data_IF_121751626042
#
_entry.id   IF_121751626042
#
_cell.length_a   1.000
_cell.length_b   1.000
_cell.length_c   1.000
_cell.angle_alpha   90.00
_cell.angle_beta   90.00
_cell.angle_gamma   90.00
#
_symmetry.space_group_name_H-M   'P 1'
#
loop_
_entity.id
_entity.type
_entity.pdbx_description
1 polymer ?
#
# COMPACT_ATOMS: atom_id res chain seq x y z
N UNK A 1 -10.52 11.43 -17.63
CA UNK A 1 -8.96 10.89 -17.79
C UNK A 1 -9.09 9.56 -17.05
N UNK A 2 -8.68 8.45 -16.72
CA UNK A 2 -8.68 7.80 -16.09
C UNK A 2 -7.21 7.52 -15.28
N UNK A 3 -6.91 7.07 -13.77
CA UNK A 3 -5.78 7.38 -12.96
C UNK A 3 -5.58 5.91 -12.85
N UNK A 4 -4.52 4.86 -12.99
CA UNK A 4 -3.98 3.80 -12.61
C UNK A 4 -3.46 3.60 -11.43
N UNK A 5 -3.95 2.90 -10.85
CA UNK A 5 -3.65 3.11 -9.11
C UNK A 5 -3.34 1.32 -9.35
N UNK A 6 -2.14 0.96 -8.07
CA UNK A 6 -1.62 -0.23 -7.97
C UNK A 6 -1.81 -0.25 -6.24
N UNK A 7 -2.98 -2.13 -6.27
CA UNK A 7 -2.73 -2.23 -4.83
C UNK A 7 -1.84 -2.93 -4.05
N UNK A 8 -1.54 -2.65 -3.27
CA UNK A 8 -0.43 -3.27 -2.19
C UNK A 8 0.79 -2.87 -2.90
N UNK A 9 1.32 -1.70 -3.32
CA UNK A 9 2.14 -1.47 -4.11
C UNK A 9 3.70 -1.95 -3.95
N UNK A 10 3.74 -2.36 -2.78
CA UNK A 10 5.24 -2.70 -2.09
C UNK A 10 5.36 -4.49 -2.41
N UNK A 11 4.39 -5.30 -2.90
CA UNK A 11 3.94 -6.37 -2.36
C UNK A 11 5.38 -7.39 -3.70
N UNK A 12 5.99 -6.69 -4.19
CA UNK A 12 7.10 -6.81 -5.14
C UNK A 12 8.18 -7.16 -4.15
N UNK A 13 8.23 -6.87 -2.94
CA UNK A 13 9.17 -7.06 -1.79
C UNK A 13 9.23 -8.64 -1.37
N UNK A 14 10.56 -8.86 -1.32
CA UNK A 14 10.75 -10.45 -0.67
C UNK A 14 10.25 -10.58 0.70
N UNK A 15 9.73 -11.75 0.83
CA UNK A 15 9.30 -11.77 2.56
C UNK A 15 10.36 -11.81 3.66
N UNK A 16 10.08 -11.19 4.50
CA UNK A 16 10.84 -11.05 5.66
C UNK A 16 11.63 -11.99 6.42
N UNK A 17 10.72 -13.57 6.25
CA UNK A 17 11.32 -14.40 6.60
C UNK A 17 11.29 -15.52 5.54
N UNK A 18 12.91 -16.06 5.91
CA UNK A 18 13.00 -17.16 4.26
C UNK A 18 12.05 -18.14 4.01
N UNK A 19 11.48 -18.39 5.69
CA UNK A 19 10.09 -19.78 5.29
C UNK A 19 9.02 -19.67 4.68
N UNK A 20 9.02 -18.32 4.54
CA UNK A 20 7.31 -17.71 3.95
C UNK A 20 7.68 -17.47 2.61
N UNK A 21 9.23 -17.39 2.15
CA UNK A 21 9.57 -17.86 0.13
C UNK A 21 8.22 -18.21 -0.31
N UNK A 22 8.72 -19.40 -0.26
CA UNK A 22 7.82 -20.23 -1.28
C UNK A 22 6.55 -20.14 -1.02
N UNK A 23 5.89 -19.28 -0.10
CA UNK A 23 4.09 -18.84 -0.26
C UNK A 23 4.19 -17.66 -0.63
N UNK A 24 5.30 -16.70 -0.87
CA UNK A 24 5.27 -15.62 -1.54
C UNK A 24 3.84 -15.15 -2.71
N UNK A 25 3.95 -16.22 -3.76
CA UNK A 25 2.99 -15.90 -5.03
C UNK A 25 1.51 -16.18 -4.27
N UNK A 26 1.24 -16.39 -2.65
CA UNK A 26 -0.09 -15.91 -2.00
C UNK A 26 -0.50 -14.75 -1.93
N UNK A 27 1.06 -13.53 -1.78
CA UNK A 27 0.75 -12.29 -1.08
C UNK A 27 0.93 -11.46 -2.29
N UNK A 28 2.27 -11.82 -3.17
CA UNK A 28 2.77 -11.04 -3.80
C UNK A 28 1.15 -10.84 -4.75
N UNK A 29 0.49 -9.38 -4.97
CA UNK A 29 0.21 -8.47 -6.01
C UNK A 29 0.90 -7.34 -7.07
N UNK A 30 2.23 -7.11 -7.00
CA UNK A 30 2.72 -6.58 -7.71
C UNK A 30 3.99 -6.98 -8.19
N UNK A 31 4.32 -7.44 -9.67
CA UNK A 31 5.44 -8.24 -9.83
C UNK A 31 6.83 -7.04 -10.52
N UNK A 32 6.45 -5.86 -10.53
CA UNK A 32 7.78 -4.88 -10.41
C UNK A 32 7.66 -4.10 -9.35
N UNK A 33 9.02 -3.18 -9.45
CA UNK A 33 9.25 -2.15 -8.54
C UNK A 33 8.21 -0.69 -8.66
N UNK A 34 8.33 0.04 -7.78
CA UNK A 34 7.58 1.17 -7.64
C UNK A 34 7.99 2.10 -8.79
N UNK A 35 9.12 1.78 -9.24
CA UNK A 35 9.42 3.05 -9.94
C UNK A 35 9.14 2.55 -11.35
N UNK A 36 9.29 1.35 -11.45
CA UNK A 36 8.68 0.70 -12.75
C UNK A 36 7.30 0.73 -13.22
N UNK A 37 6.76 0.89 -11.79
CA UNK A 37 5.11 1.02 -11.53
C UNK A 37 4.59 2.34 -12.34
N UNK A 38 5.51 3.09 -12.01
CA UNK A 38 5.47 4.26 -12.08
C UNK A 38 5.55 5.19 -13.70
N UNK A 39 6.86 4.26 -14.35
CA UNK A 39 6.94 4.40 -15.64
C UNK A 39 5.52 3.22 -16.56
N UNK A 40 5.26 2.48 -16.05
CA UNK A 40 3.81 1.90 -16.76
C UNK A 40 2.40 2.68 -16.23
N UNK A 41 2.64 4.20 -15.62
CA UNK A 41 1.77 5.23 -15.89
C UNK A 41 1.06 5.16 -14.58
N UNK A 42 1.75 4.11 -13.09
CA UNK A 42 0.61 3.82 -11.96
C UNK A 42 0.92 5.54 -11.36
N UNK A 43 -0.22 5.87 -11.05
CA UNK A 43 0.15 7.33 -9.79
C UNK A 43 -0.73 7.24 -8.58
N UNK A 44 -1.27 6.27 -8.84
CA UNK A 44 -1.66 5.71 -7.13
C UNK A 44 -1.61 4.70 -6.24
N UNK A 45 -0.51 4.68 -5.41
CA UNK A 45 0.18 3.64 -5.05
C UNK A 45 -0.54 3.12 -4.12
N UNK A 46 -0.85 1.80 -3.21
CA UNK A 46 -1.65 1.17 -2.12
C UNK A 46 -0.84 0.81 -1.33
N UNK A 47 -0.31 1.22 -0.37
CA UNK A 47 0.98 0.68 0.74
C UNK A 47 0.20 0.77 2.00
N UNK A 48 0.40 -0.88 2.28
CA UNK A 48 -0.17 -1.47 3.47
C UNK A 48 0.77 -1.56 4.75
N UNK A 49 0.52 -0.80 5.79
CA UNK A 49 1.55 -1.31 6.60
C UNK A 49 1.02 -2.38 8.05
N UNK A 50 1.85 -2.30 9.15
CA UNK A 50 1.21 -3.09 10.14
C UNK A 50 2.77 -2.30 11.01
N UNK A 51 2.40 -2.47 12.60
CA UNK A 51 3.22 -1.88 13.60
C UNK A 51 3.77 -3.07 14.59
N UNK A 52 4.76 -3.01 14.84
CA UNK A 52 5.75 -4.18 15.69
C UNK A 52 5.71 -3.45 17.25
N UNK A 53 5.89 -3.98 18.42
CA UNK A 53 5.97 -3.22 19.58
C UNK A 53 6.72 -2.65 19.93
N UNK A 54 7.26 -1.95 19.24
CA UNK A 54 8.12 -0.76 19.32
C UNK A 54 7.42 0.10 18.55
N UNK A 55 6.31 0.24 17.54
CA UNK A 55 5.95 1.31 16.58
C UNK A 55 6.63 1.69 15.44
N UNK A 56 7.12 0.39 15.02
CA UNK A 56 7.97 0.16 13.93
C UNK A 56 7.16 0.11 12.62
N UNK A 57 7.40 0.87 11.71
CA UNK A 57 6.13 0.19 10.31
C UNK A 57 6.79 -0.82 10.12
N UNK A 58 6.02 -1.63 9.43
CA UNK A 58 5.83 -3.09 8.14
C UNK A 58 5.50 -2.75 7.63
N UNK A 59 5.93 -3.61 6.64
CA UNK A 59 5.03 -3.51 5.38
C UNK A 59 4.51 -4.85 5.07
N UNK A 60 3.05 -5.07 5.13
CA UNK A 60 2.31 -6.18 5.05
C UNK A 60 1.22 -6.07 4.20
N UNK A 61 0.89 -8.02 3.97
CA UNK A 61 -0.43 -7.81 3.01
C UNK A 61 -0.72 -8.90 3.59
N UNK A 62 -2.14 -9.43 4.39
CA UNK A 62 -2.75 -10.07 5.03
C UNK A 62 -1.65 -10.39 5.72
N UNK A 63 -1.02 -12.30 6.45
CA UNK A 63 -0.46 -12.94 6.98
C UNK A 63 1.21 -12.48 6.80
N UNK A 64 1.27 -11.83 5.76
CA UNK A 64 2.75 -11.59 5.05
C UNK A 64 3.13 -10.84 5.46
N UNK A 65 4.63 -10.44 5.82
CA UNK A 65 5.75 -9.14 6.00
C UNK A 65 6.67 -9.39 5.10
N UNK A 66 6.91 -8.42 4.93
CA UNK A 66 7.80 -8.04 3.48
C UNK A 66 9.08 -7.24 4.21
N UNK A 67 10.53 -7.39 3.59
CA UNK A 67 11.24 -7.06 4.36
C UNK A 67 11.55 -5.33 3.58
N UNK A 68 11.43 -4.79 3.98
CA UNK A 68 11.35 -3.14 4.14
C UNK A 68 11.65 -2.48 5.02
N UNK A 69 12.93 -2.02 5.35
CA UNK A 69 13.34 -0.82 6.73
C UNK A 69 12.68 0.11 6.34
N UNK A 70 12.89 1.01 7.28
CA UNK A 70 12.17 2.30 7.92
C UNK A 70 12.85 3.18 6.63
N UNK A 71 13.86 3.03 6.51
CA UNK A 71 14.74 4.46 5.48
C UNK A 71 14.53 3.80 4.05
N UNK A 72 14.55 2.28 3.85
CA UNK A 72 13.40 2.29 2.34
C UNK A 72 12.50 2.47 2.21
N UNK A 73 11.63 2.58 3.32
CA UNK A 73 10.00 3.00 3.26
C UNK A 73 10.15 4.37 2.81
N UNK A 74 10.51 5.01 3.48
CA UNK A 74 11.14 6.86 3.96
C UNK A 74 11.43 7.01 1.99
N UNK A 75 12.57 6.30 1.74
CA UNK A 75 13.57 6.72 0.39
C UNK A 75 12.24 6.45 -0.18
N UNK A 76 11.37 5.35 -0.74
CA UNK A 76 10.31 5.04 -1.50
C UNK A 76 9.34 6.56 -1.92
N UNK A 77 9.05 6.73 -0.79
CA UNK A 77 7.93 7.91 -0.72
C UNK A 77 8.56 9.02 -0.55
N UNK A 78 9.64 9.33 -0.75
CA UNK A 78 10.46 10.35 -0.83
C UNK A 78 10.86 10.72 -2.22
N UNK A 79 11.04 9.98 -2.87
CA UNK A 79 11.08 9.54 -4.41
C UNK A 79 9.33 9.78 -5.22
N UNK A 80 8.60 9.20 -5.07
CA UNK A 80 7.33 9.89 -5.64
C UNK A 80 6.52 10.74 -4.65
N UNK A 81 6.97 11.87 -3.83
CA UNK A 81 7.09 13.19 -3.55
C UNK A 81 7.66 13.79 -4.08
N UNK A 82 8.96 13.73 -5.49
CA UNK A 82 10.42 13.95 -5.95
C UNK A 82 9.02 14.21 -7.50
N UNK A 83 7.94 13.40 -7.35
CA UNK A 83 7.57 13.12 -8.39
C UNK A 83 6.27 14.58 -8.58
N UNK A 84 5.69 14.83 -7.61
CA UNK A 84 4.99 15.69 -7.79
C UNK A 84 3.17 15.19 -8.21
N UNK A 85 2.94 14.47 -9.25
CA UNK A 85 1.80 13.64 -9.72
C UNK A 85 1.22 12.73 -9.04
N UNK A 86 2.05 12.30 -7.94
CA UNK A 86 1.33 11.08 -7.57
C UNK A 86 0.63 10.90 -5.83
N UNK A 87 -0.30 9.54 -5.88
CA UNK A 87 -1.27 10.42 -4.65
C UNK A 87 -0.75 8.44 -4.01
N UNK A 88 -0.52 8.57 -2.57
CA UNK A 88 -0.14 7.13 -1.99
C UNK A 88 -1.73 6.99 -0.85
N UNK A 89 -1.80 5.87 -0.82
CA UNK A 89 -2.56 5.58 -0.12
C UNK A 89 -1.98 4.51 1.29
N UNK A 90 -2.60 5.42 2.62
CA UNK A 90 -1.56 4.34 3.75
C UNK A 90 -2.85 3.61 4.16
N UNK A 91 -2.81 2.27 4.50
CA UNK A 91 -3.51 1.49 4.96
C UNK A 91 -3.21 0.69 5.96
N UNK A 92 -3.50 0.73 7.28
CA UNK A 92 -3.30 -0.47 8.44
C UNK A 92 -4.01 -1.69 8.26
N UNK A 93 -2.55 -2.49 7.85
CA UNK A 93 -3.44 -4.11 7.44
C UNK A 93 -3.45 -5.09 8.90
N UNK A 94 -4.79 -5.16 8.99
CA UNK A 94 -4.66 -5.58 10.06
C UNK A 94 -4.51 -7.60 9.97
N UNK A 95 -3.84 -8.17 10.94
CA UNK A 95 -3.49 -9.59 10.56
C UNK A 95 -4.73 -10.41 10.56
N UNK A 96 -4.79 -11.40 9.79
CA UNK A 96 -6.38 -12.71 9.85
C UNK A 96 -6.25 -12.65 11.24
N UNK A 97 -5.45 -13.16 12.04
CA UNK A 97 -5.62 -13.79 13.15
C UNK A 97 -4.83 -13.09 14.22
N UNK A 98 -5.09 -12.40 14.78
CA UNK A 98 -4.88 -11.80 16.52
C UNK A 98 -4.71 -12.81 17.35
N UNK A 99 -4.12 -13.74 17.35
CA UNK A 99 -3.47 -14.30 18.79
C UNK A 99 -2.81 -13.66 19.69
N UNK A 100 -3.89 -12.66 20.29
CA UNK A 100 -3.83 -11.85 21.60
C UNK A 100 -4.72 -11.94 22.63
N UNK A 101 -4.38 -12.03 24.08
CA UNK A 101 -5.54 -12.10 24.79
C UNK A 101 -6.30 -10.79 24.85
N UNK A 102 -5.80 -9.85 24.83
CA UNK A 102 -6.62 -8.60 24.05
C UNK A 102 -6.26 -7.75 22.97
N UNK A 103 -7.09 -8.43 21.79
CA UNK A 103 -7.23 -7.97 20.46
C UNK A 103 -7.62 -6.41 20.27
N UNK A 104 -8.16 -5.91 21.27
CA UNK A 104 -8.52 -4.58 20.87
C UNK A 104 -7.65 -3.38 21.64
N UNK A 105 -6.85 -4.07 22.92
CA UNK A 105 -5.96 -3.47 22.72
C UNK A 105 -4.58 -3.11 22.37
N UNK A 106 -4.33 -4.15 21.58
CA UNK A 106 -3.36 -4.00 20.14
C UNK A 106 -4.00 -3.57 19.16
N UNK A 107 -5.37 -3.88 18.68
CA UNK A 107 -5.69 -2.95 17.80
C UNK A 107 -5.49 -1.10 17.80
N UNK A 108 -6.04 -0.79 19.30
CA UNK A 108 -6.04 0.44 20.21
C UNK A 108 -4.32 1.14 19.72
N UNK A 109 -3.57 0.21 19.86
CA UNK A 109 -2.24 0.91 19.76
C UNK A 109 -1.42 1.00 18.74
N UNK A 110 -1.79 0.17 17.49
CA UNK A 110 -1.59 0.03 16.15
C UNK A 110 -1.85 1.09 15.57
N UNK A 111 -3.33 1.48 16.03
CA UNK A 111 -4.10 2.57 15.30
C UNK A 111 -3.24 3.79 15.83
N UNK A 112 -2.93 3.83 17.05
CA UNK A 112 -2.14 4.94 17.39
C UNK A 112 -0.82 5.63 16.55
N UNK A 113 -0.14 4.74 16.55
CA UNK A 113 1.38 4.61 15.92
C UNK A 113 0.96 4.55 14.23
N UNK A 114 -0.20 3.96 13.78
CA UNK A 114 -0.43 4.21 12.24
C UNK A 114 -0.63 6.11 12.03
N UNK A 115 -1.48 6.74 13.11
CA UNK A 115 -1.91 7.69 12.39
C UNK A 115 -0.93 8.83 13.35
N UNK A 116 0.12 8.62 13.81
CA UNK A 116 1.53 8.89 14.56
C UNK A 116 2.13 9.48 12.68
N UNK A 117 2.14 7.95 12.50
CA UNK A 117 2.88 7.63 11.15
C UNK A 117 2.78 8.80 9.92
N UNK A 118 1.44 8.32 9.99
CA UNK A 118 0.86 9.12 8.60
C UNK A 118 0.81 10.74 9.05
N UNK A 119 0.57 11.38 10.08
CA UNK A 119 0.79 12.75 10.72
C UNK A 119 2.06 13.03 10.39
N UNK A 120 3.11 12.29 10.21
CA UNK A 120 4.74 12.59 10.27
C UNK A 120 5.25 12.56 8.76
N UNK A 121 4.27 11.66 7.90
CA UNK A 121 4.67 11.51 6.25
C UNK A 121 3.88 12.08 5.81
N UNK A 122 2.51 13.06 5.97
CA UNK A 122 1.99 13.97 5.38
C UNK A 122 2.89 15.26 5.39
N UNK A 123 3.86 16.02 6.53
CA UNK A 123 4.54 16.63 6.48
C UNK A 123 5.95 17.05 6.46
N UNK A 124 6.06 15.96 6.41
CA UNK A 124 7.34 15.51 5.39
C UNK A 124 7.68 15.62 4.23
N UNK A 125 6.53 14.67 3.56
CA UNK A 125 6.37 14.77 2.24
C UNK A 125 4.91 15.27 1.08
N UNK A 126 5.37 16.81 1.22
CA UNK A 126 3.73 17.69 0.74
C UNK A 126 3.33 17.73 -0.24
N UNK A 127 4.40 17.12 -1.56
CA UNK A 127 4.41 17.25 -2.69
C UNK A 127 3.42 15.76 -3.10
N UNK A 128 3.30 15.38 -2.37
CA UNK A 128 2.68 13.29 -2.87
C UNK A 128 1.17 13.86 -1.73
N UNK A 129 0.41 13.77 -2.47
CA UNK A 129 -0.96 13.28 -1.69
C UNK A 129 -1.18 12.04 -1.37
N UNK A 130 -1.23 12.46 0.21
CA UNK A 130 -1.90 11.04 0.88
C UNK A 130 -3.32 11.00 1.37
N UNK A 131 -3.75 9.82 1.19
CA UNK A 131 -5.46 9.42 1.84
C UNK A 131 -5.68 8.33 2.32
N UNK A 132 -6.63 7.84 2.37
CA UNK A 132 -7.48 6.69 2.84
C UNK A 132 -7.23 5.97 4.60
N UNK A 133 -7.05 6.67 5.35
CA UNK A 133 -7.44 6.24 7.08
C UNK A 133 -8.31 5.86 7.05
N UNK A 134 -9.50 6.27 6.89
CA UNK A 134 -10.92 5.78 7.13
C UNK A 134 -11.27 4.69 6.74
N UNK A 135 -11.83 4.02 7.45
CA UNK A 135 -12.80 2.47 7.38
C UNK A 135 -13.78 3.06 6.05
N UNK A 136 -14.46 1.88 5.39
CA UNK A 136 -15.63 2.13 5.00
C UNK A 136 -15.56 3.26 3.44
N UNK A 137 -14.76 4.18 3.56
CA UNK A 137 -14.67 5.22 2.04
C UNK A 137 -14.21 4.39 1.30
N UNK A 138 -15.16 3.92 -0.23
CA UNK A 138 -14.50 3.18 -1.02
C UNK A 138 -13.52 4.16 -2.06
N UNK A 139 -12.33 3.53 -2.87
CA UNK A 139 -11.82 4.16 -3.71
C UNK A 139 -12.08 4.93 -4.55
N UNK A 140 -13.55 5.14 -4.87
CA UNK A 140 -14.54 5.67 -5.80
C UNK A 140 -14.29 7.11 -4.89
N UNK A 141 -14.90 7.54 -3.55
CA UNK A 141 -14.90 8.27 -3.18
C UNK A 141 -14.12 9.13 -2.40
N UNK A 142 -12.72 8.41 -2.33
CA UNK A 142 -11.80 8.95 -2.15
C UNK A 142 -11.23 9.71 -2.80
N UNK A 143 -11.47 9.20 -4.17
CA UNK A 143 -10.76 9.86 -5.37
C UNK A 143 -11.63 10.93 -5.95
N UNK A 144 -13.07 10.92 -5.86
CA UNK A 144 -13.77 12.01 -6.12
C UNK A 144 -13.87 13.18 -5.57
N UNK A 145 -13.27 12.75 -3.93
CA UNK A 145 -12.57 13.85 -3.53
C UNK A 145 -11.67 15.11 -4.21
N UNK A 146 -10.66 14.49 -5.19
CA UNK A 146 -9.05 15.15 -4.81
C UNK A 146 -9.07 14.58 -6.94
N UNK A 147 -10.01 13.90 -7.10
CA UNK A 147 -9.27 13.75 -9.18
C UNK A 147 -10.66 13.66 -9.70
N UNK A 148 -11.05 14.54 -10.04
CA UNK A 148 -12.64 13.68 -11.11
C UNK A 148 -12.77 13.14 -11.96
N UNK A 149 -11.80 11.83 -11.96
CA UNK A 149 -11.19 10.88 -12.82
C UNK A 149 -11.37 9.12 -11.92
N UNK A 150 -12.10 8.17 -12.58
CA UNK A 150 -12.56 7.19 -12.01
C UNK A 150 -10.91 6.39 -11.57
N UNK A 151 -10.22 6.09 -10.95
CA UNK A 151 -8.93 5.47 -10.76
C UNK A 151 -9.21 4.13 -11.64
N UNK A 152 -8.70 3.04 -12.27
CA UNK A 152 -8.58 1.91 -12.61
C UNK A 152 -7.51 0.87 -11.54
N UNK A 153 -7.92 0.74 -10.77
CA UNK A 153 -7.01 -0.15 -9.95
C UNK A 153 -6.28 -1.58 -10.19
N UNK A 154 -5.12 -1.93 -10.43
CA UNK A 154 -4.39 -2.91 -10.39
C UNK A 154 -5.03 -4.17 -9.59
N UNK A 155 -5.33 -4.89 -10.40
CA UNK A 155 -6.32 -6.25 -8.95
C UNK A 155 -5.00 -7.04 -8.97
N UNK A 156 -5.11 -7.85 -7.86
CA UNK A 156 -3.45 -8.32 -7.31
C UNK A 156 -2.96 -9.94 -8.62
N UNK A 157 -4.02 -10.45 -9.01
CA UNK A 157 -4.26 -12.20 -9.89
C UNK A 157 -3.46 -11.28 -11.47
N UNK A 158 -4.09 -10.19 -11.58
CA UNK A 158 -4.04 -9.55 -12.99
C UNK A 158 -3.10 -8.52 -13.43
N UNK A 159 -2.19 -7.92 -12.19
CA UNK A 159 -1.58 -7.21 -11.78
C UNK A 159 -0.21 -7.37 -12.24
N UNK A 160 0.36 -8.52 -12.25
CA UNK A 160 1.50 -9.15 -12.91
C UNK A 160 1.45 -9.52 -14.54
N UNK A 161 0.60 -9.96 -14.94
CA UNK A 161 -0.13 -10.06 -16.39
C UNK A 161 -0.12 -8.82 -17.01
N UNK A 162 -1.24 -7.79 -16.82
CA UNK A 162 -1.38 -6.46 -17.41
C UNK A 162 -0.72 -5.25 -17.30
N UNK A 163 0.52 -5.71 -16.05
CA UNK A 163 1.12 -4.43 -16.06
C UNK A 163 2.79 -4.91 -17.39
N UNK A 164 2.40 -6.21 -17.61
CA UNK A 164 3.27 -7.00 -18.50
C UNK A 164 2.73 -6.47 -20.39
N UNK A 165 1.17 -7.16 -19.55
CA UNK A 165 0.47 -7.41 -21.28
C UNK A 165 0.36 -5.44 -21.74
N UNK A 166 0.07 -4.59 -20.79
CA UNK A 166 -0.18 -2.97 -21.03
C UNK A 166 -1.48 -3.35 -20.98
N UNK A 167 -2.79 -4.23 -20.67
CA UNK A 167 -3.59 -4.28 -20.91
C UNK A 167 -4.51 -3.72 -19.24
N UNK A 168 -5.70 -3.00 -19.38
CA UNK A 168 -6.23 -2.42 -18.40
C UNK A 168 -7.02 -3.13 -18.01
N UNK A 169 -6.72 -3.55 -16.37
CA UNK A 169 -8.00 -3.82 -15.69
C UNK A 169 -9.00 -3.86 -15.04
N UNK A 170 -10.17 -4.58 -15.28
CA UNK A 170 -11.54 -4.42 -14.72
C UNK A 170 -10.91 -4.55 -13.20
N UNK A 171 -11.29 -3.52 -12.53
CA UNK A 171 -11.93 -3.10 -11.28
C UNK A 171 -12.95 -4.45 -10.45
N UNK A 172 -12.24 -5.27 -10.41
CA UNK A 172 -13.15 -6.66 -9.80
C UNK A 172 -12.61 -6.97 -8.25
N UNK A 173 -13.21 -6.70 -7.23
CA UNK A 173 -12.12 -7.19 -6.00
C UNK A 173 -12.25 -6.32 -4.72
N UNK A 174 -12.02 -4.73 -4.60
CA UNK A 174 -12.30 -4.14 -3.74
C UNK A 174 -13.41 -3.95 -3.09
N UNK A 175 -13.72 -5.17 -2.13
CA UNK A 175 -14.92 -4.81 -1.48
C UNK A 175 -14.51 -4.83 0.01
#
# INVERSE_FOLDING_TARGET
>A
MRILGSHNSLSYLRPSSILLWPFHFTARCQGVDIRAQYRLGVRVFDIRLWFDKNGKPLVRHGWMTFKCSVEKLSGILGWLNEKGDTSVRLILETPPFLFTPDPLAVMTEKKFYFLTFCTTMINTFRQVKFFGFREKKTWKTILDDRINDEPILIDRYSSTTSIFTGKPLETSGWR
#
